data_IF_413353939041
#
_entry.id   IF_413353939041
#
_cell.length_a   1.000
_cell.length_b   1.000
_cell.length_c   1.000
_cell.angle_alpha   90.00
_cell.angle_beta   90.00
_cell.angle_gamma   90.00
#
_symmetry.space_group_name_H-M   'P 1'
#
loop_
_entity.id
_entity.type
_entity.pdbx_description
1 polymer ?
#
# COMPACT_ATOMS: atom_id res chain seq x y z
N UNK A 1 -7.71 -5.93 15.20
CA UNK A 1 -7.28 -6.70 13.98
C UNK A 1 -6.27 -5.41 13.47
N UNK A 2 -4.85 -5.93 12.99
CA UNK A 2 -4.35 -4.79 12.33
C UNK A 2 -3.75 -4.87 10.55
N UNK A 3 -3.79 -3.83 10.08
CA UNK A 3 -3.67 -3.47 9.11
C UNK A 3 -2.36 -2.79 8.31
N UNK A 4 -1.85 -2.83 7.21
CA UNK A 4 -0.71 -2.08 6.78
C UNK A 4 -1.35 -1.75 5.07
N UNK A 5 -1.05 -0.52 5.14
CA UNK A 5 -1.30 0.32 3.76
C UNK A 5 0.04 0.19 2.93
N UNK A 6 0.00 -0.77 1.79
CA UNK A 6 1.06 -0.88 0.86
C UNK A 6 0.79 -0.12 -0.37
N UNK A 7 1.30 1.29 -0.62
CA UNK A 7 1.07 2.11 -1.86
C UNK A 7 2.52 1.98 -3.17
N UNK A 8 1.61 1.50 -3.93
CA UNK A 8 2.14 0.85 -5.62
C UNK A 8 2.32 2.22 -6.36
N UNK A 9 3.59 2.83 -6.59
CA UNK A 9 3.98 3.87 -7.63
C UNK A 9 4.96 4.69 -7.54
N UNK A 10 5.89 5.14 -8.41
CA UNK A 10 7.09 6.23 -8.15
C UNK A 10 6.45 7.67 -8.27
N UNK A 11 5.60 7.88 -8.61
CA UNK A 11 4.87 9.41 -8.27
C UNK A 11 5.10 9.85 -7.17
N UNK A 12 4.69 8.94 -5.91
CA UNK A 12 4.42 9.34 -4.58
C UNK A 12 6.25 9.32 -4.06
N UNK A 13 6.71 8.65 -4.73
CA UNK A 13 8.32 7.75 -4.22
C UNK A 13 8.72 9.70 -4.50
N UNK A 14 8.51 10.17 -5.91
CA UNK A 14 9.04 11.57 -6.52
C UNK A 14 8.76 12.42 -5.63
N UNK A 15 7.41 12.40 -4.90
CA UNK A 15 7.19 13.79 -4.57
C UNK A 15 6.25 14.38 -5.41
N UNK A 16 6.02 13.78 -6.41
CA UNK A 16 4.92 14.53 -8.07
C UNK A 16 3.76 14.43 -7.08
N UNK A 17 3.14 13.64 -6.43
CA UNK A 17 1.59 13.05 -6.29
C UNK A 17 1.68 13.16 -4.68
N UNK A 18 1.04 13.69 -3.81
CA UNK A 18 0.68 13.20 -2.18
C UNK A 18 -0.51 12.20 -2.36
N UNK A 19 -0.11 11.12 -1.01
CA UNK A 19 -1.06 10.09 -0.86
C UNK A 19 -2.33 10.22 -0.18
N UNK A 20 -3.22 10.79 -1.15
CA UNK A 20 -5.09 10.78 -0.60
C UNK A 20 -5.57 9.69 0.02
N UNK A 21 -5.12 8.59 -1.01
CA UNK A 21 -5.75 7.60 -0.84
C UNK A 21 -5.47 6.57 0.09
N UNK A 22 -4.04 6.83 0.41
CA UNK A 22 -3.98 6.02 1.94
C UNK A 22 -4.44 6.80 3.40
N UNK A 23 -4.30 8.32 3.31
CA UNK A 23 -4.98 9.31 4.23
C UNK A 23 -6.89 8.55 4.36
N UNK A 24 -7.75 8.32 2.94
CA UNK A 24 -8.92 8.59 3.01
C UNK A 24 -8.65 6.56 3.79
N UNK A 25 -8.15 5.67 3.38
CA UNK A 25 -8.14 4.77 4.06
C UNK A 25 -8.13 3.84 5.29
N UNK A 26 -6.94 5.02 5.80
CA UNK A 26 -7.00 4.51 7.30
C UNK A 26 -7.87 4.97 8.14
N UNK A 27 -8.77 6.82 7.27
CA UNK A 27 -10.25 6.93 8.58
C UNK A 27 -10.90 5.91 8.10
N UNK A 28 -11.67 5.32 7.05
CA UNK A 28 -12.32 3.79 7.13
C UNK A 28 -11.73 3.12 7.98
N UNK A 29 -10.65 2.53 7.79
CA UNK A 29 -10.54 1.33 8.43
C UNK A 29 -10.52 1.40 10.20
N UNK A 30 -9.93 2.58 10.24
CA UNK A 30 -10.30 3.25 11.95
C UNK A 30 -11.60 3.40 12.28
N UNK A 31 -12.66 3.33 11.43
CA UNK A 31 -14.32 3.51 11.67
C UNK A 31 -14.67 2.29 11.94
N UNK A 32 -13.80 0.72 11.03
CA UNK A 32 -14.70 -0.64 11.37
C UNK A 32 -13.67 -0.98 12.50
N UNK A 33 -13.08 -0.27 13.25
CA UNK A 33 -11.87 -0.77 14.68
C UNK A 33 -10.86 -1.60 14.30
N UNK A 34 -10.25 -1.57 12.82
CA UNK A 34 -8.46 -2.08 12.60
C UNK A 34 -7.88 -0.68 12.34
N UNK A 35 -6.79 -1.21 13.20
CA UNK A 35 -6.18 -0.04 13.46
C UNK A 35 -4.80 -0.17 12.40
N UNK A 36 -4.43 0.71 11.77
CA UNK A 36 -2.79 0.85 11.05
C UNK A 36 -1.72 0.86 11.35
N UNK A 37 -0.87 0.15 11.29
CA UNK A 37 0.08 -0.27 12.01
C UNK A 37 1.37 0.67 11.27
N UNK A 38 1.35 0.79 10.23
CA UNK A 38 2.27 1.46 9.14
C UNK A 38 2.00 2.12 7.78
N UNK A 39 2.21 2.86 7.16
CA UNK A 39 2.17 3.10 5.86
C UNK A 39 3.39 2.27 5.23
N UNK A 40 3.45 1.85 3.94
CA UNK A 40 4.52 1.51 3.09
C UNK A 40 3.88 2.12 1.38
N UNK A 41 5.22 3.10 1.28
CA UNK A 41 5.34 2.76 -0.98
C UNK A 41 6.47 2.30 -1.47
N UNK A 42 5.99 1.60 -1.96
CA UNK A 42 6.70 0.97 -2.87
C UNK A 42 6.95 1.28 -4.69
N UNK A 43 8.08 1.80 -4.96
CA UNK A 43 7.83 1.79 -6.49
C UNK A 43 7.32 0.49 -7.25
N UNK A 44 7.23 1.14 -8.22
CA UNK A 44 6.04 0.30 -9.34
C UNK A 44 7.32 -1.50 -9.84
N UNK A 45 7.98 -1.92 -8.88
CA UNK A 45 9.29 -2.77 -8.91
C UNK A 45 8.18 -4.20 -8.11
N UNK A 46 8.15 -5.19 -9.22
CA UNK A 46 7.43 -6.40 -8.64
C UNK A 46 8.56 -7.50 -7.14
N UNK A 47 9.70 -7.41 -7.17
CA UNK A 47 10.62 -7.92 -6.22
C UNK A 47 10.13 -6.59 -4.96
N UNK A 48 10.33 -5.72 -5.04
CA UNK A 48 10.24 -4.67 -3.81
C UNK A 48 8.94 -4.89 -3.80
N UNK A 49 7.27 -5.04 -4.21
CA UNK A 49 6.40 -5.20 -3.79
C UNK A 49 6.29 -6.34 -2.96
N UNK A 50 7.00 -7.66 -3.67
CA UNK A 50 6.98 -8.96 -3.20
C UNK A 50 7.74 -8.72 -1.56
N UNK A 51 8.54 -8.33 -1.23
CA UNK A 51 9.58 -8.03 0.07
C UNK A 51 8.49 -7.27 0.83
N UNK A 52 8.22 -6.29 0.15
CA UNK A 52 6.78 -5.09 1.17
C UNK A 52 5.56 -6.39 1.84
N UNK A 53 4.91 -7.19 1.01
CA UNK A 53 4.03 -8.00 1.47
C UNK A 53 4.65 -9.09 2.44
N UNK A 54 5.79 -9.57 2.41
CA UNK A 54 6.43 -10.75 3.15
C UNK A 54 6.37 -10.19 4.50
N UNK A 55 7.19 -8.65 4.55
CA UNK A 55 7.60 -8.50 5.82
C UNK A 55 5.96 -7.69 6.34
N UNK A 56 4.99 -7.31 5.59
CA UNK A 56 3.76 -7.23 5.98
C UNK A 56 3.01 -8.61 7.07
N UNK A 57 3.59 -9.46 6.10
CA UNK A 57 2.15 -10.88 6.59
C UNK A 57 2.90 -11.08 7.87
N UNK A 58 3.78 -10.74 8.05
CA UNK A 58 5.07 -11.00 9.73
C UNK A 58 4.17 -10.24 10.88
N UNK A 59 3.28 -9.19 10.55
CA UNK A 59 3.38 -8.04 11.31
C UNK A 59 2.20 -8.00 11.46
N UNK A 60 1.17 -8.55 10.35
CA UNK A 60 -0.41 -7.57 10.43
C UNK A 60 -1.23 -8.48 10.30
N UNK A 61 -2.81 -8.48 10.33
CA UNK A 61 -3.62 -9.47 9.92
C UNK A 61 -4.52 -9.24 8.64
N UNK A 62 -4.72 -8.02 7.95
CA UNK A 62 -4.88 -7.39 6.99
C UNK A 62 -4.34 -6.58 6.30
N UNK A 63 -3.40 -6.75 4.53
CA UNK A 63 -2.88 -5.87 3.62
C UNK A 63 -3.73 -5.48 2.96
N UNK A 64 -3.68 -3.50 2.77
CA UNK A 64 -4.46 -3.23 1.44
C UNK A 64 -3.30 -2.92 0.47
N UNK A 65 -3.52 -2.85 -0.06
CA UNK A 65 -2.64 -2.43 -2.18
C UNK A 65 -3.25 -1.54 -2.39
N UNK A 66 -2.18 -0.54 -3.14
CA UNK A 66 -2.93 0.98 -4.11
C UNK A 66 -2.41 0.68 -5.23
N UNK A 67 -2.50 1.21 -5.97
CA UNK A 67 -2.07 1.35 -6.86
C UNK A 67 -1.41 0.15 -8.06
N UNK A 68 -0.75 0.23 -9.60
CA UNK A 68 -0.48 -0.76 -9.93
C UNK A 68 -1.46 -1.48 -10.38
N UNK A 69 -2.60 -1.26 -10.72
CA UNK A 69 -4.09 -2.15 -11.06
C UNK A 69 -4.08 -1.64 -12.64
N UNK A 70 -3.87 -0.53 -13.01
CA UNK A 70 -4.10 -0.39 -14.57
C UNK A 70 -3.88 -0.89 -15.72
N UNK A 71 -3.95 -0.91 -17.07
CA UNK A 71 -3.43 -1.31 -18.09
C UNK A 71 -1.77 -1.61 -18.49
N UNK A 72 -1.18 -0.79 -17.76
CA UNK A 72 0.29 -0.63 -17.93
C UNK A 72 0.97 -1.60 -17.66
N UNK A 73 2.29 -1.49 -18.59
CA UNK A 73 3.39 -2.36 -18.45
C UNK A 73 3.64 -2.54 -16.75
N UNK A 74 3.40 -1.29 -16.31
CA UNK A 74 4.45 -1.05 -14.47
C UNK A 74 3.33 -1.09 -13.66
N UNK A 75 2.06 -1.64 -13.87
CA UNK A 75 1.07 -2.13 -13.17
C UNK A 75 1.47 -3.45 -13.15
N UNK A 76 1.92 -3.84 -11.25
CA UNK A 76 2.50 -5.06 -11.10
C UNK A 76 1.79 -5.82 -9.96
N UNK A 77 0.17 -5.02 -9.39
CA UNK A 77 -0.49 -5.25 -8.35
C UNK A 77 -1.17 -6.34 -8.83
N UNK A 78 -1.06 -6.80 -10.14
CA UNK A 78 -2.24 -7.50 -10.50
C UNK A 78 -1.82 -9.61 -10.51
#
# INVERSE_FOLDING_TARGET
>A
MRAVIISIGTEPLLGQVVKTNAAFLSRELVALVIEVFYHVTVMDDPVRLKQAIEDAEKRVDLIVLLGGLGPAKNDITK
#
